data_IF_919926355399
#
_entry.id   IF_919926355399
#
_cell.length_a   1.000
_cell.length_b   1.000
_cell.length_c   1.000
_cell.angle_alpha   90.00
_cell.angle_beta   90.00
_cell.angle_gamma   90.00
#
_symmetry.space_group_name_H-M   'P 1'
#
loop_
_entity.id
_entity.type
_entity.pdbx_description
1 polymer ?
#
# COMPACT_ATOMS: atom_id res chain seq x y z
N UNK A 1 -4.92 -26.22 20.35
CA UNK A 1 -5.34 -24.80 20.17
C UNK A 1 -5.72 -25.13 18.92
N UNK A 2 -6.88 -24.60 18.05
CA UNK A 2 -7.51 -24.30 17.12
C UNK A 2 -6.54 -22.98 16.11
N UNK A 3 -5.64 -23.45 15.40
CA UNK A 3 -5.20 -21.99 14.71
C UNK A 3 -5.76 -22.03 13.39
N UNK A 4 -5.96 -20.63 12.90
CA UNK A 4 -6.09 -20.59 11.61
C UNK A 4 -4.98 -20.60 10.26
N UNK A 5 -5.48 -21.23 9.67
CA UNK A 5 -4.52 -21.75 8.35
C UNK A 5 -4.26 -20.68 7.72
N UNK A 6 -3.22 -19.62 7.54
CA UNK A 6 -2.98 -18.82 6.75
C UNK A 6 -2.16 -18.77 5.46
N UNK A 7 -2.04 -20.15 4.91
CA UNK A 7 -1.39 -20.73 3.79
C UNK A 7 -1.70 -20.04 2.58
N UNK A 8 -2.83 -20.05 2.42
CA UNK A 8 -3.45 -19.54 1.12
C UNK A 8 -3.47 -18.13 0.88
N UNK A 9 -3.35 -17.28 2.45
CA UNK A 9 -3.11 -15.81 2.25
C UNK A 9 -1.56 -15.28 2.37
N UNK A 10 -0.42 -16.48 2.77
CA UNK A 10 0.53 -15.97 2.93
C UNK A 10 1.10 -16.30 1.44
N UNK A 11 0.45 -17.25 0.85
CA UNK A 11 0.97 -17.58 -0.55
C UNK A 11 0.21 -16.38 -1.30
N UNK A 12 -0.70 -16.14 -1.54
CA UNK A 12 -1.33 -14.69 -1.84
C UNK A 12 -0.43 -13.46 -2.18
N UNK A 13 0.15 -13.48 -0.75
CA UNK A 13 0.87 -12.39 -0.34
C UNK A 13 2.23 -11.95 -1.37
N UNK A 14 2.92 -13.32 -1.04
CA UNK A 14 4.23 -13.73 -1.60
C UNK A 14 4.11 -13.28 -3.32
N UNK A 15 2.82 -13.54 -3.64
CA UNK A 15 2.71 -13.73 -4.93
C UNK A 15 2.38 -12.33 -5.73
N UNK A 16 1.93 -11.90 -4.79
CA UNK A 16 1.15 -9.87 -4.98
C UNK A 16 2.26 -9.59 -5.42
N UNK A 17 1.42 -9.40 -7.00
CA UNK A 17 2.72 -8.08 -7.99
C UNK A 17 1.88 -6.97 -7.98
N UNK A 18 1.73 -5.58 -7.57
CA UNK A 18 0.90 -5.15 -7.43
C UNK A 18 1.70 -3.49 -8.70
N UNK A 19 1.08 -2.46 -9.27
CA UNK A 19 1.68 -1.33 -9.91
C UNK A 19 2.44 -1.71 -11.13
N UNK A 20 3.24 -3.02 -11.39
CA UNK A 20 3.85 -3.55 -12.26
C UNK A 20 3.78 -1.85 -13.60
N UNK A 21 2.78 -2.35 -14.28
CA UNK A 21 2.02 -1.07 -15.35
C UNK A 21 2.41 0.15 -15.07
N UNK A 22 2.01 0.50 -13.94
CA UNK A 22 2.55 1.87 -13.66
C UNK A 22 3.64 2.26 -13.57
N UNK A 23 4.45 1.34 -12.67
CA UNK A 23 5.91 1.13 -13.10
C UNK A 23 6.52 1.32 -14.56
N UNK A 24 6.13 1.08 -15.28
CA UNK A 24 6.42 0.83 -17.02
C UNK A 24 6.10 2.28 -17.38
N UNK A 25 4.84 2.76 -17.44
CA UNK A 25 4.38 3.99 -17.92
C UNK A 25 5.30 5.31 -17.42
N UNK A 26 5.46 4.89 -15.40
CA UNK A 26 6.59 6.33 -15.40
C UNK A 26 7.64 6.18 -15.78
N UNK A 27 8.56 4.84 -15.95
CA UNK A 27 9.89 4.69 -16.67
C UNK A 27 9.52 5.16 -17.78
N UNK A 28 8.80 4.97 -18.89
CA UNK A 28 8.52 5.61 -19.77
C UNK A 28 8.56 7.42 -20.19
N UNK A 29 7.94 7.58 -18.94
CA UNK A 29 7.68 9.00 -18.93
C UNK A 29 8.94 9.81 -18.70
N UNK A 30 9.72 9.05 -17.54
CA UNK A 30 11.30 9.33 -17.23
C UNK A 30 11.81 10.01 -18.06
N UNK A 31 11.65 8.60 -19.07
CA UNK A 31 12.57 8.01 -20.49
C UNK A 31 12.91 9.37 -21.16
N UNK A 32 11.56 10.17 -21.28
CA UNK A 32 11.28 11.18 -22.53
C UNK A 32 11.73 12.16 -22.06
N UNK A 33 10.84 12.43 -20.44
CA UNK A 33 11.68 13.85 -19.64
C UNK A 33 13.17 13.38 -19.72
N UNK A 34 14.13 12.76 -19.50
CA UNK A 34 15.90 12.93 -19.52
C UNK A 34 15.59 13.74 -21.19
N UNK A 35 15.36 13.23 -22.02
CA UNK A 35 15.30 13.89 -23.32
C UNK A 35 15.41 15.73 -22.90
N UNK A 36 14.34 16.12 -22.86
CA UNK A 36 14.11 17.54 -22.51
C UNK A 36 15.07 18.11 -21.33
N UNK A 37 15.53 17.32 -20.76
CA UNK A 37 16.50 17.90 -19.17
C UNK A 37 18.02 18.45 -20.50
N UNK A 38 18.76 16.81 -20.93
CA UNK A 38 19.57 16.90 -21.82
C UNK A 38 19.68 17.96 -22.59
N UNK A 39 18.09 18.43 -23.36
CA UNK A 39 18.26 19.86 -24.09
C UNK A 39 18.20 20.75 -23.38
N UNK A 40 17.71 21.49 -22.19
CA UNK A 40 17.72 22.15 -21.73
C UNK A 40 19.38 22.47 -20.68
N UNK A 41 19.83 21.59 -20.61
CA UNK A 41 21.52 21.36 -20.22
C UNK A 41 22.25 22.01 -21.45
N UNK A 42 21.92 21.49 -22.52
CA UNK A 42 22.31 21.68 -24.11
C UNK A 42 22.53 23.58 -24.01
N UNK A 43 21.29 23.88 -24.44
CA UNK A 43 20.70 25.16 -24.04
C UNK A 43 22.09 26.27 -23.11
N UNK A 44 22.14 25.56 -21.86
CA UNK A 44 22.80 26.17 -20.78
C UNK A 44 24.25 26.34 -21.03
N UNK A 45 24.64 25.48 -21.46
CA UNK A 45 25.86 25.65 -21.94
C UNK A 45 26.18 26.14 -23.07
N UNK A 46 25.38 26.14 -23.87
CA UNK A 46 25.52 27.37 -25.24
C UNK A 46 25.57 28.22 -24.73
N UNK A 47 24.35 29.03 -24.24
CA UNK A 47 24.45 30.35 -23.38
C UNK A 47 25.72 30.82 -22.41
N UNK A 48 26.52 30.09 -21.84
CA UNK A 48 27.67 30.93 -21.51
C UNK A 48 29.02 30.63 -22.62
N UNK A 49 29.13 29.71 -23.76
CA UNK A 49 29.51 29.87 -23.96
C UNK A 49 29.61 30.80 -25.82
N UNK A 50 28.08 31.13 -25.56
CA UNK A 50 28.29 32.43 -26.42
C UNK A 50 28.57 33.78 -26.13
N UNK A 51 28.44 34.19 -24.22
CA UNK A 51 28.77 35.08 -23.52
C UNK A 51 30.11 35.21 -23.57
N UNK A 52 30.95 33.82 -23.27
CA UNK A 52 32.29 34.21 -23.51
C UNK A 52 32.96 34.46 -24.64
N UNK A 53 32.22 33.98 -26.22
CA UNK A 53 32.82 34.38 -27.15
C UNK A 53 31.87 35.41 -27.41
N UNK A 54 31.35 36.60 -26.92
CA UNK A 54 30.96 37.38 -27.26
C UNK A 54 31.59 38.81 -26.29
N UNK A 55 32.36 38.34 -25.60
CA UNK A 55 33.18 38.96 -24.48
C UNK A 55 34.18 39.27 -25.39
N UNK A 56 34.99 37.76 -25.58
CA UNK A 56 35.82 37.90 -26.50
C UNK A 56 36.23 38.83 -27.64
N UNK A 57 35.12 38.62 -28.45
CA UNK A 57 35.15 39.43 -29.81
C UNK A 57 34.94 40.48 -29.43
N UNK A 58 34.14 41.13 -28.32
CA UNK A 58 34.36 42.64 -27.97
C UNK A 58 35.58 43.26 -27.32
N UNK A 59 35.96 42.34 -26.81
CA UNK A 59 37.59 42.94 -26.40
C UNK A 59 38.62 43.24 -28.01
N UNK A 60 39.16 42.07 -28.44
CA UNK A 60 39.26 42.29 -30.13
C UNK A 60 38.99 43.45 -30.97
N UNK A 61 37.63 43.28 -31.18
CA UNK A 61 36.95 44.35 -31.64
C UNK A 61 38.18 46.06 -30.97
N UNK A 62 37.78 46.59 -30.18
CA UNK A 62 38.36 47.38 -29.43
C UNK A 62 39.83 47.69 -29.01
N UNK A 63 40.89 46.67 -29.31
CA UNK A 63 41.71 46.40 -28.95
C UNK A 63 42.53 45.98 -30.19
N UNK A 64 42.36 45.15 -31.03
CA UNK A 64 43.28 44.57 -31.92
C UNK A 64 42.79 44.92 -32.96
N UNK A 65 41.43 45.13 -33.56
CA UNK A 65 41.22 45.58 -35.29
C UNK A 65 40.78 47.41 -35.17
N UNK A 66 41.14 47.87 -34.07
CA UNK A 66 40.62 49.16 -33.80
C UNK A 66 41.38 49.95 -34.97
N UNK A 67 42.75 50.05 -34.98
CA UNK A 67 43.09 50.71 -36.59
C UNK A 67 42.68 49.99 -38.15
N UNK A 68 42.13 49.02 -37.84
CA UNK A 68 41.57 47.93 -39.31
C UNK A 68 39.97 48.11 -38.75
N UNK A 69 39.65 49.42 -40.11
CA UNK A 69 38.14 49.08 -40.85
C UNK A 69 37.36 47.87 -41.49
N UNK A 70 38.28 46.83 -42.42
CA UNK A 70 37.77 45.87 -42.34
C UNK A 70 37.74 44.84 -41.34
N UNK A 71 38.75 44.66 -40.39
CA UNK A 71 38.51 43.75 -39.58
C UNK A 71 37.16 44.51 -37.96
N UNK A 72 37.52 45.47 -38.20
CA UNK A 72 36.44 45.71 -37.27
C UNK A 72 34.77 45.49 -37.62
N UNK A 73 34.86 45.60 -39.06
CA UNK A 73 33.44 45.57 -39.59
C UNK A 73 33.04 43.94 -39.51
N UNK A 74 34.21 43.17 -39.43
CA UNK A 74 33.97 41.78 -39.53
C UNK A 74 33.62 40.90 -38.39
N UNK A 75 33.94 41.59 -37.22
CA UNK A 75 34.16 41.26 -35.64
C UNK A 75 32.61 42.00 -35.29
N UNK A 76 32.31 43.26 -35.98
CA UNK A 76 30.89 43.80 -35.20
C UNK A 76 29.91 42.11 -36.04
N UNK A 77 30.26 41.83 -37.47
CA UNK A 77 29.23 41.46 -37.61
C UNK A 77 29.13 39.87 -37.08
N UNK A 78 30.34 39.55 -36.75
CA UNK A 78 30.38 38.00 -35.79
C UNK A 78 29.33 38.51 -34.38
N UNK A 79 29.60 39.45 -33.84
CA UNK A 79 29.06 40.05 -32.48
C UNK A 79 27.51 40.12 -32.76
N UNK A 80 27.13 40.69 -33.73
CA UNK A 80 25.77 40.44 -34.37
C UNK A 80 25.24 38.96 -34.22
N UNK A 81 26.01 38.62 -34.87
CA UNK A 81 25.52 36.48 -35.32
C UNK A 81 25.38 36.14 -33.81
N UNK A 82 26.18 35.99 -33.08
CA UNK A 82 26.11 35.92 -31.57
C UNK A 82 25.35 36.13 -31.15
N UNK A 83 24.26 37.33 -31.18
CA UNK A 83 23.35 38.15 -30.37
C UNK A 83 22.19 37.41 -30.89
N UNK A 84 21.98 37.19 -32.55
CA UNK A 84 20.93 36.31 -33.19
C UNK A 84 20.72 35.13 -32.54
N UNK A 85 21.64 34.46 -32.40
CA UNK A 85 22.29 33.03 -31.58
C UNK A 85 21.50 33.17 -30.40
N UNK A 86 22.31 33.89 -29.29
CA UNK A 86 21.73 33.97 -27.95
C UNK A 86 19.96 34.07 -28.30
N UNK A 87 19.48 34.76 -28.92
CA UNK A 87 18.20 35.08 -28.43
C UNK A 87 17.21 33.93 -28.91
N UNK A 88 17.63 33.46 -30.49
CA UNK A 88 16.91 31.89 -30.64
C UNK A 88 16.99 31.11 -29.84
N UNK A 89 18.34 30.25 -28.82
CA UNK A 89 18.50 30.01 -27.67
C UNK A 89 17.34 30.72 -26.40
N UNK A 90 17.57 31.45 -26.08
CA UNK A 90 16.81 31.86 -25.36
C UNK A 90 14.48 31.91 -25.32
N UNK A 91 14.34 31.61 -26.57
CA UNK A 91 13.15 31.40 -27.51
C UNK A 91 12.80 30.21 -26.97
N UNK A 92 13.95 29.02 -27.20
CA UNK A 92 13.69 28.01 -27.29
C UNK A 92 13.77 27.00 -25.85
N UNK A 93 14.77 28.08 -24.62
CA UNK A 93 14.23 27.63 -23.53
C UNK A 93 12.86 28.20 -23.17
N UNK A 94 12.66 28.80 -23.62
CA UNK A 94 10.95 29.38 -22.91
C UNK A 94 10.16 27.92 -23.50
N UNK A 95 10.02 28.19 -25.15
CA UNK A 95 9.42 26.56 -25.35
C UNK A 95 9.60 25.51 -24.50
N UNK A 96 10.71 25.31 -24.40
CA UNK A 96 11.39 23.79 -23.24
C UNK A 96 10.53 24.02 -22.25
N UNK A 97 9.93 24.86 -21.68
CA UNK A 97 8.98 24.90 -20.30
C UNK A 97 7.05 24.57 -20.90
N UNK A 98 7.20 24.82 -22.11
CA UNK A 98 6.03 24.25 -22.51
C UNK A 98 6.04 22.69 -23.40
N UNK A 99 7.22 22.81 -23.77
CA UNK A 99 7.63 21.02 -24.05
C UNK A 99 7.34 20.08 -23.21
N UNK A 100 8.02 20.55 -21.74
CA UNK A 100 7.61 19.95 -20.44
C UNK A 100 6.17 19.88 -19.67
N UNK A 101 5.05 20.86 -20.03
CA UNK A 101 3.95 20.78 -20.17
C UNK A 101 3.16 20.22 -20.51
N UNK A 102 3.35 20.03 -22.33
CA UNK A 102 2.62 19.25 -22.89
C UNK A 102 3.24 17.53 -22.79
N UNK A 103 4.13 16.91 -22.34
CA UNK A 103 4.78 15.54 -22.07
C UNK A 103 4.09 15.37 -20.62
N UNK A 104 4.06 16.41 -19.80
CA UNK A 104 2.82 16.11 -18.83
C UNK A 104 1.31 15.85 -18.57
N UNK A 105 0.76 16.75 -19.81
CA UNK A 105 -0.62 16.52 -20.54
C UNK A 105 -0.86 14.90 -21.47
N UNK A 106 0.16 14.61 -22.24
CA UNK A 106 0.04 13.77 -22.80
C UNK A 106 0.17 12.31 -21.65
N UNK A 107 1.16 12.37 -20.83
CA UNK A 107 1.19 10.94 -19.84
C UNK A 107 0.19 11.29 -18.86
N UNK A 108 -0.62 11.98 -18.30
CA UNK A 108 -1.67 12.27 -17.41
C UNK A 108 -2.63 11.73 -17.46
N UNK A 109 -2.98 11.31 -18.40
CA UNK A 109 -4.35 10.75 -18.78
C UNK A 109 -3.64 8.88 -18.66
N UNK A 110 -3.12 8.79 -18.81
CA UNK A 110 -2.00 6.92 -18.84
C UNK A 110 -1.84 6.46 -17.75
N UNK A 111 -0.77 7.25 -17.40
CA UNK A 111 -0.52 7.24 -15.23
C UNK A 111 -1.90 6.91 -14.61
N UNK A 112 -2.59 7.70 -14.83
CA UNK A 112 -4.35 8.00 -13.96
C UNK A 112 -4.92 6.37 -14.57
N UNK A 113 -5.03 5.99 -15.84
CA UNK A 113 -5.90 4.81 -16.13
C UNK A 113 -4.97 3.80 -15.59
N UNK A 114 -3.86 3.60 -15.76
CA UNK A 114 -2.88 2.42 -15.59
C UNK A 114 -2.82 1.99 -14.13
N UNK A 115 -2.70 3.14 -13.34
CA UNK A 115 -2.98 3.41 -11.48
C UNK A 115 -4.13 2.86 -11.35
N UNK A 116 -4.96 3.07 -11.73
CA UNK A 116 -6.64 3.01 -11.89
C UNK A 116 -7.02 1.65 -11.64
N UNK A 117 -6.58 0.80 -12.90
CA UNK A 117 -6.57 -0.63 -13.51
C UNK A 117 -5.59 -1.53 -12.08
N UNK A 118 -4.42 -0.83 -11.89
CA UNK A 118 -3.35 -1.88 -11.20
C UNK A 118 -4.02 -1.94 -9.56
N UNK A 119 -4.63 -0.90 -9.09
CA UNK A 119 -5.14 -0.26 -7.87
C UNK A 119 -6.33 -1.60 -7.93
N UNK A 120 -7.16 -1.45 -9.31
CA UNK A 120 -8.05 -2.48 -8.95
C UNK A 120 -8.13 -3.97 -8.09
N UNK A 121 -6.56 -4.59 -8.74
CA UNK A 121 -6.16 -5.85 -8.70
C UNK A 121 -6.53 -6.30 -6.86
N UNK A 122 -6.19 -5.02 -5.99
CA UNK A 122 -6.22 -5.05 -4.74
C UNK A 122 -8.13 -5.54 -4.24
N UNK A 123 -8.65 -5.34 -4.96
CA UNK A 123 -9.73 -6.10 -4.69
C UNK A 123 -10.11 -7.89 -4.38
N UNK A 124 -9.27 -8.24 -5.14
CA UNK A 124 -9.23 -9.90 -5.03
C UNK A 124 -9.10 -10.33 -3.54
N UNK A 125 -8.41 -9.87 -2.81
CA UNK A 125 -8.52 -9.54 -1.52
C UNK A 125 -10.12 -9.85 -0.79
N UNK A 126 -10.95 -10.20 -1.09
CA UNK A 126 -12.38 -10.48 -0.30
C UNK A 126 -12.52 -10.80 1.61
N UNK A 127 -11.75 -9.15 1.86
CA UNK A 127 -11.61 -9.03 3.34
C UNK A 127 -13.34 -9.27 4.18
N UNK A 128 -14.46 -9.21 3.75
CA UNK A 128 -15.53 -9.34 4.63
C UNK A 128 -16.05 -10.25 4.43
N UNK A 129 -15.72 -11.48 3.50
CA UNK A 129 -16.28 -13.05 3.44
C UNK A 129 -15.17 -13.24 4.15
N UNK A 130 -13.80 -12.94 4.02
CA UNK A 130 -12.67 -13.79 4.79
C UNK A 130 -13.32 -13.82 5.96
N UNK A 131 -13.65 -12.78 6.82
CA UNK A 131 -13.71 -12.12 8.09
C UNK A 131 -14.75 -12.67 8.63
N UNK A 132 -16.06 -13.13 8.33
CA UNK A 132 -17.17 -13.83 7.98
C UNK A 132 -17.00 -15.55 7.78
N UNK A 133 -16.21 -16.14 7.37
CA UNK A 133 -15.80 -17.51 6.76
C UNK A 133 -14.96 -17.64 8.58
N UNK A 134 -14.53 -17.14 8.83
CA UNK A 134 -13.40 -17.19 10.32
C UNK A 134 -14.28 -17.36 11.15
N UNK A 135 -15.41 -16.24 11.28
CA UNK A 135 -16.52 -16.05 12.46
C UNK A 135 -17.02 -17.21 12.27
N UNK A 136 -18.00 -17.96 11.04
CA UNK A 136 -18.46 -19.19 11.06
C UNK A 136 -17.88 -20.13 11.57
N UNK A 137 -16.50 -20.60 10.92
CA UNK A 137 -15.76 -22.06 11.25
C UNK A 137 -15.58 -21.55 13.16
N UNK A 138 -15.14 -20.57 13.21
CA UNK A 138 -14.85 -20.52 14.84
C UNK A 138 -16.47 -21.15 15.74
N UNK A 139 -17.50 -20.52 15.48
CA UNK A 139 -18.75 -20.17 15.81
C UNK A 139 -18.72 -22.03 16.18
N UNK A 140 -18.89 -22.93 14.65
CA UNK A 140 -19.59 -23.99 14.44
C UNK A 140 -18.14 -25.12 14.76
N UNK A 141 -17.15 -24.93 15.34
CA UNK A 141 -16.29 -25.62 16.08
C UNK A 141 -16.54 -25.75 17.78
N UNK A 142 -16.60 -24.48 18.34
CA UNK A 142 -17.78 -24.38 19.38
C UNK A 142 -18.55 -25.26 19.58
N UNK A 143 -19.82 -25.29 18.64
CA UNK A 143 -20.81 -25.60 18.65
C UNK A 143 -21.14 -27.16 18.43
N UNK A 144 -19.77 -27.87 17.58
CA UNK A 144 -19.30 -29.18 17.68
C UNK A 144 -18.89 -30.00 18.34
N UNK A 145 -18.07 -29.49 19.12
CA UNK A 145 -17.82 -29.75 20.68
C UNK A 145 -19.07 -29.87 21.90
N UNK A 146 -19.35 -28.34 21.94
CA UNK A 146 -20.85 -28.37 22.86
C UNK A 146 -22.06 -29.70 22.12
N UNK A 147 -21.71 -30.18 21.21
CA UNK A 147 -23.12 -31.02 20.41
C UNK A 147 -22.33 -32.50 20.65
N UNK A 148 -20.74 -32.89 21.00
CA UNK A 148 -20.81 -34.54 21.35
C UNK A 148 -20.47 -34.32 22.67
N UNK A 149 -20.68 -33.55 23.25
CA UNK A 149 -20.26 -33.46 24.66
C UNK A 149 -21.97 -33.96 25.24
N UNK A 150 -22.92 -33.16 24.69
CA UNK A 150 -24.21 -33.34 25.04
C UNK A 150 -24.79 -34.26 24.19
N UNK A 151 -23.93 -34.94 23.31
CA UNK A 151 -24.29 -36.70 22.40
C UNK A 151 -24.03 -37.48 23.39
N UNK A 152 -22.63 -37.37 24.23
CA UNK A 152 -22.06 -38.23 24.84
C UNK A 152 -22.74 -38.34 26.47
N UNK A 153 -23.14 -37.00 27.15
CA UNK A 153 -23.99 -37.28 28.02
C UNK A 153 -25.51 -37.54 28.16
N UNK A 154 -26.04 -37.70 27.12
CA UNK A 154 -27.43 -37.93 26.75
C UNK A 154 -27.54 -39.59 27.29
N UNK A 155 -26.60 -40.68 26.73
CA UNK A 155 -27.24 -41.97 27.19
C UNK A 155 -27.02 -42.49 29.03
N UNK A 156 -26.27 -41.07 29.55
CA UNK A 156 -26.38 -41.17 30.76
C UNK A 156 -27.40 -40.92 31.61
N UNK A 157 -28.26 -39.83 31.38
CA UNK A 157 -28.55 -39.11 31.76
C UNK A 157 -30.16 -39.62 31.96
N UNK A 158 -30.71 -41.01 32.13
CA UNK A 158 -31.51 -42.15 32.17
C UNK A 158 -31.93 -42.83 33.44
N UNK A 159 -29.72 -43.42 33.92
CA UNK A 159 -29.72 -44.04 34.89
C UNK A 159 -29.34 -42.87 36.08
N UNK A 160 -28.90 -41.83 35.63
CA UNK A 160 -28.70 -41.01 36.41
C UNK A 160 -30.02 -40.31 37.30
N UNK A 161 -30.78 -40.24 36.35
CA UNK A 161 -31.81 -39.58 36.70
C UNK A 161 -32.87 -40.24 37.72
N UNK A 162 -32.20 -42.07 37.83
CA UNK A 162 -32.82 -42.83 39.23
C UNK A 162 -32.72 -41.80 40.66
N UNK A 163 -31.25 -41.66 40.31
CA UNK A 163 -31.03 -41.24 41.45
C UNK A 163 -31.21 -39.65 41.76
N UNK A 164 -31.64 -38.70 40.76
CA UNK A 164 -32.15 -37.53 40.71
C UNK A 164 -33.09 -37.39 41.26
N UNK A 165 -34.26 -38.49 40.98
CA UNK A 165 -35.74 -38.80 41.55
C UNK A 165 -35.65 -38.90 42.85
N UNK A 166 -34.85 -39.22 43.23
CA UNK A 166 -34.62 -39.86 44.80
C UNK A 166 -34.78 -38.66 45.90
N UNK A 167 -35.54 -37.88 46.29
CA UNK A 167 -35.62 -36.75 47.18
C UNK A 167 -35.09 -36.89 48.56
N UNK A 168 -35.35 -38.13 49.51
CA UNK A 168 -34.25 -38.59 50.56
C UNK A 168 -33.24 -38.58 50.02
N UNK A 169 -32.60 -39.33 49.18
CA UNK A 169 -30.72 -39.02 48.59
C UNK A 169 -30.17 -37.71 48.61
N UNK A 170 -31.08 -36.92 47.51
CA UNK A 170 -30.60 -35.85 47.13
C UNK A 170 -30.85 -34.56 48.75
N UNK A 171 -32.14 -34.93 49.35
CA UNK A 171 -31.48 -33.77 50.39
C UNK A 171 -30.22 -33.46 51.74
N UNK A 172 -29.70 -34.53 51.10
CA UNK A 172 -28.09 -34.63 51.94
C UNK A 172 -26.98 -34.12 50.76
N UNK A 173 -26.99 -34.42 49.74
CA UNK A 173 -26.55 -34.50 48.48
C UNK A 173 -26.90 -33.21 47.42
N UNK A 174 -27.14 -32.33 48.14
CA UNK A 174 -27.28 -31.15 47.13
C UNK A 174 -26.27 -30.89 45.72
N UNK A 175 -25.24 -31.39 46.43
CA UNK A 175 -23.81 -30.90 45.57
C UNK A 175 -24.33 -32.17 44.15
N UNK A 176 -24.59 -33.12 44.31
CA UNK A 176 -25.09 -34.04 43.37
C UNK A 176 -26.15 -33.51 42.50
N UNK A 177 -27.11 -33.33 42.79
CA UNK A 177 -28.06 -32.56 41.65
C UNK A 177 -27.37 -31.02 41.28
N UNK A 178 -26.59 -30.46 42.08
CA UNK A 178 -25.72 -29.69 40.97
C UNK A 178 -25.03 -29.55 40.07
N UNK A 179 -24.13 -30.71 40.14
CA UNK A 179 -23.41 -31.62 38.89
C UNK A 179 -24.02 -31.82 37.49
N UNK A 180 -25.40 -32.15 37.80
CA UNK A 180 -26.15 -32.76 36.33
C UNK A 180 -27.01 -31.46 36.18
N UNK A 181 -27.35 -30.38 36.67
CA UNK A 181 -27.92 -29.44 36.19
C UNK A 181 -28.04 -29.10 34.66
N UNK A 182 -28.61 -28.61 34.23
CA UNK A 182 -29.19 -28.13 32.89
C UNK A 182 -27.38 -27.39 32.12
N UNK A 183 -26.70 -26.57 32.73
CA UNK A 183 -25.80 -25.91 32.62
C UNK A 183 -24.15 -25.91 33.03
N UNK A 184 -24.30 -27.29 33.39
CA UNK A 184 -23.42 -28.48 33.93
C UNK A 184 -22.45 -28.66 32.67
N UNK A 185 -22.97 -29.31 31.89
CA UNK A 185 -22.08 -29.54 30.42
C UNK A 185 -22.12 -28.11 29.08
N UNK A 186 -22.32 -27.15 29.93
CA UNK A 186 -22.30 -26.38 28.77
C UNK A 186 -20.90 -25.71 29.16
N UNK A 187 -19.95 -25.22 27.30
CA UNK A 187 -18.77 -25.14 27.21
C UNK A 187 -18.78 -23.81 28.26
N UNK A 188 -17.93 -23.87 28.93
CA UNK A 188 -17.15 -22.30 29.64
C UNK A 188 -16.70 -21.25 29.10
N UNK A 189 -17.51 -19.61 28.49
CA UNK A 189 -16.84 -18.98 28.01
C UNK A 189 -16.81 -17.27 29.18
N UNK A 190 -15.63 -17.27 29.05
CA UNK A 190 -15.32 -16.00 29.76
C UNK A 190 -14.33 -15.21 29.78
N UNK A 191 -14.83 -13.88 29.01
CA UNK A 191 -14.24 -12.64 28.52
C UNK A 191 -14.08 -11.84 29.38
N UNK A 192 -12.13 -11.14 30.19
CA UNK A 192 -12.19 -10.20 30.54
C UNK A 192 -12.32 -9.21 29.58
N UNK A 193 -12.00 -9.07 28.18
CA UNK A 193 -11.65 -7.90 27.63
C UNK A 193 -12.72 -7.41 26.45
N UNK A 194 -12.77 -6.67 25.48
CA UNK A 194 -13.97 -6.43 24.38
C UNK A 194 -13.83 -7.74 23.11
N UNK A 195 -14.82 -8.43 23.25
CA UNK A 195 -14.84 -9.48 22.59
C UNK A 195 -15.03 -9.68 20.77
N UNK A 196 -15.42 -8.21 20.40
CA UNK A 196 -16.06 -7.86 19.03
C UNK A 196 -14.58 -7.28 18.36
N UNK A 197 -14.81 -7.96 17.25
CA UNK A 197 -13.93 -7.52 15.97
C UNK A 197 -14.69 -6.23 15.44
N UNK A 198 -13.89 -4.88 16.12
CA UNK A 198 -15.18 -4.00 16.22
C UNK A 198 -14.42 -3.45 15.00
N UNK A 199 -15.94 -2.47 14.19
CA UNK A 199 -15.61 -1.79 12.97
C UNK A 199 -14.16 -1.16 12.72
N UNK A 200 -13.80 -0.61 13.58
CA UNK A 200 -12.11 0.29 14.07
C UNK A 200 -11.14 -1.11 13.82
N UNK A 201 -11.65 -2.13 14.56
CA UNK A 201 -10.06 -2.96 14.18
C UNK A 201 -10.34 -3.11 12.82
N UNK A 202 -11.08 -3.73 12.19
CA UNK A 202 -10.96 -4.09 10.67
C UNK A 202 -10.62 -2.82 9.55
N UNK A 203 -10.96 -1.21 10.11
CA UNK A 203 -10.18 -0.28 9.62
C UNK A 203 -9.02 -0.05 9.81
N UNK A 204 -8.34 -0.53 11.08
CA UNK A 204 -7.20 -0.48 10.96
C UNK A 204 -6.43 -1.04 10.42
N UNK A 205 -6.87 -2.45 10.50
CA UNK A 205 -6.01 -3.31 9.99
C UNK A 205 -6.19 -3.53 7.77
N UNK A 206 -7.21 -2.89 7.28
CA UNK A 206 -7.24 -2.70 6.28
C UNK A 206 -6.34 -1.64 5.52
N UNK A 207 -6.10 -0.87 6.79
CA UNK A 207 -4.78 0.35 6.33
C UNK A 207 -3.03 -0.17 6.52
N UNK A 208 -3.40 -1.78 6.58
CA UNK A 208 -1.87 -2.04 7.38
C UNK A 208 -1.41 -2.44 9.12
N UNK A 209 -2.30 -2.21 9.39
CA UNK A 209 -1.89 -1.56 11.54
C UNK A 209 -3.04 -2.52 12.00
N UNK A 210 -2.13 -3.27 12.96
CA UNK A 210 -3.14 -3.81 13.88
C UNK A 210 -3.54 -2.93 14.78
N UNK A 211 -4.93 -3.11 15.77
CA UNK A 211 -5.05 -2.19 16.52
C UNK A 211 -4.62 -2.64 17.78
N UNK A 212 -4.27 -1.43 18.64
CA UNK A 212 -3.00 -1.78 19.79
C UNK A 212 -3.83 -2.71 21.15
N UNK A 213 -5.25 -2.56 20.57
CA UNK A 213 -6.44 -3.08 21.80
C UNK A 213 -6.37 -4.76 21.57
N UNK A 214 -5.92 -5.03 20.41
CA UNK A 214 -5.79 -6.44 19.99
C UNK A 214 -4.23 -7.19 20.16
N UNK A 215 -4.52 -7.94 21.29
CA UNK A 215 -3.06 -8.88 21.98
C UNK A 215 -3.43 -10.02 21.25
N UNK A 216 -1.91 -10.52 20.99
CA UNK A 216 -1.99 -12.20 20.82
C UNK A 216 -2.15 -12.33 22.40
N UNK A 217 -3.08 -13.46 22.55
CA UNK A 217 -3.24 -14.35 23.48
C UNK A 217 -2.07 -15.23 23.94
N UNK A 218 -1.68 -14.70 25.25
CA UNK A 218 -0.62 -15.69 25.90
C UNK A 218 -0.93 -17.04 26.04
N UNK A 219 -0.29 -18.21 25.21
CA UNK A 219 0.22 -19.63 25.39
C UNK A 219 0.67 -19.80 26.55
N UNK A 220 -0.26 -20.34 27.96
CA UNK A 220 0.39 -21.00 28.63
C UNK A 220 0.60 -22.89 28.22
N UNK A 221 1.69 -22.64 27.63
CA UNK A 221 2.28 -24.06 27.58
C UNK A 221 1.71 -25.08 28.96
N UNK A 222 1.00 -25.88 28.07
CA UNK A 222 0.60 -26.94 29.89
C UNK A 222 1.79 -27.26 30.66
N UNK A 223 1.15 -27.35 31.75
CA UNK A 223 1.60 -28.14 33.04
C UNK A 223 0.88 -29.73 32.48
#
# INVERSE_FOLDING_TARGET
MLKIDRSAVDTAIENMVLFTASIEVLADYETEKQVLVKRGEGFSKRISEIREEHAGTMIDRETVAKDSTSDYIYLSGKMKQLDDEMKIILSLQDQLKEDFRELRQKHLPIIQGTYRNDLSAKSEFRVNETVELVRYELLKAIADYAREVKKQQQPLLPLIGEFLDDEELMSNNAGFRRLFSSDSTNLSYFEAGKSVIAKNHVLSSINGNLHPEIRKPQVKDGE
#
